data_IF_193410501726
#
_entry.id   IF_193410501726
#
_cell.length_a   1.000
_cell.length_b   1.000
_cell.length_c   1.000
_cell.angle_alpha   90.00
_cell.angle_beta   90.00
_cell.angle_gamma   90.00
#
_symmetry.space_group_name_H-M   'P 1'
#
loop_
_entity.id
_entity.type
_entity.pdbx_description
1 polymer ?
#
# COMPACT_ATOMS: atom_id res chain seq x y z
N UNK A 1 -0.15 -0.52 -5.32
CA UNK A 1 -0.52 -0.21 -7.43
C UNK A 1 -0.93 -1.60 -7.91
N UNK A 2 -0.43 -2.53 -7.97
CA UNK A 2 -0.60 -3.68 -8.45
C UNK A 2 -2.32 -4.25 -8.17
N UNK A 3 -2.37 -4.32 -6.61
CA UNK A 3 -3.76 -4.56 -6.07
C UNK A 3 -4.68 -3.63 -6.36
N UNK A 4 -4.43 -2.72 -6.87
CA UNK A 4 -5.82 -1.99 -7.68
C UNK A 4 -6.26 -2.06 -8.93
N UNK A 5 -4.95 -2.39 -9.43
CA UNK A 5 -5.30 -2.66 -10.85
C UNK A 5 -6.32 -3.77 -11.26
N UNK A 6 -5.71 -5.17 -9.91
CA UNK A 6 -6.45 -6.24 -10.05
C UNK A 6 -8.05 -5.86 -9.63
N UNK A 7 -8.21 -5.03 -8.74
CA UNK A 7 -9.37 -4.98 -8.08
C UNK A 7 -9.99 -3.67 -9.24
N UNK A 8 -9.60 -2.73 -9.82
CA UNK A 8 -10.21 -2.40 -11.43
C UNK A 8 -10.86 -3.15 -12.28
N UNK A 9 -10.15 -3.92 -12.76
CA UNK A 9 -9.82 -5.35 -13.55
C UNK A 9 -11.42 -5.97 -13.16
N UNK A 10 -11.33 -6.28 -11.73
CA UNK A 10 -12.39 -7.03 -11.05
C UNK A 10 -14.14 -6.23 -11.24
N UNK A 11 -13.61 -4.91 -11.02
CA UNK A 11 -14.72 -4.16 -10.95
C UNK A 11 -15.64 -4.35 -12.56
N UNK A 12 -14.59 -3.80 -13.58
CA UNK A 12 -14.83 -3.54 -14.78
C UNK A 12 -15.29 -5.12 -15.43
N UNK A 13 -15.23 -6.24 -14.73
CA UNK A 13 -16.28 -8.04 -15.55
C UNK A 13 -17.39 -7.67 -14.55
N UNK A 14 -17.70 -7.02 -13.41
CA UNK A 14 -18.61 -7.31 -12.56
C UNK A 14 -19.70 -5.80 -13.30
N UNK A 15 -18.80 -4.82 -13.90
CA UNK A 15 -19.73 -4.02 -14.59
C UNK A 15 -20.49 -4.62 -16.01
N UNK A 16 -19.80 -5.75 -16.59
CA UNK A 16 -19.79 -6.32 -17.63
C UNK A 16 -19.15 -5.42 -19.24
N UNK A 17 -17.80 -4.41 -18.62
CA UNK A 17 -17.22 -4.15 -19.90
C UNK A 17 -15.98 -5.33 -20.61
N UNK A 18 -15.79 -6.07 -19.30
CA UNK A 18 -15.32 -7.40 -19.56
C UNK A 18 -15.76 -8.67 -19.47
N UNK A 19 -15.15 -9.92 -20.16
CA UNK A 19 -15.62 -11.33 -19.52
C UNK A 19 -14.73 -11.49 -17.77
N UNK A 20 -15.26 -12.24 -16.61
CA UNK A 20 -14.42 -12.96 -15.63
C UNK A 20 -13.26 -13.41 -16.43
N UNK A 21 -12.86 -14.36 -17.30
CA UNK A 21 -11.92 -14.51 -17.53
C UNK A 21 -10.86 -14.14 -17.54
N UNK A 22 -11.01 -12.47 -18.85
CA UNK A 22 -10.28 -11.75 -19.44
C UNK A 22 -9.57 -10.80 -17.75
N UNK A 23 -10.87 -10.69 -17.02
CA UNK A 23 -10.48 -10.17 -15.61
C UNK A 23 -9.82 -10.90 -14.77
N UNK A 24 -9.84 -12.08 -14.52
CA UNK A 24 -9.00 -12.96 -13.69
C UNK A 24 -7.54 -12.99 -14.19
N UNK A 25 -7.41 -12.98 -15.26
CA UNK A 25 -6.26 -13.12 -16.36
C UNK A 25 -5.35 -11.78 -15.69
N UNK A 26 -5.87 -10.59 -16.38
CA UNK A 26 -5.46 -9.54 -15.25
C UNK A 26 -5.31 -9.49 -13.96
N UNK A 27 -5.93 -10.43 -12.91
CA UNK A 27 -5.55 -10.17 -12.08
C UNK A 27 -4.65 -10.87 -11.44
N UNK A 28 -4.34 -12.58 -11.92
CA UNK A 28 -3.40 -13.08 -12.15
C UNK A 28 -1.79 -12.68 -12.66
N UNK A 29 -2.09 -11.73 -13.83
CA UNK A 29 -0.71 -10.98 -14.33
C UNK A 29 0.04 -9.71 -13.09
N UNK A 30 -1.25 -9.39 -12.97
CA UNK A 30 -0.84 -7.98 -11.86
C UNK A 30 -0.59 -8.61 -10.50
N UNK A 31 -0.58 -9.53 -10.04
CA UNK A 31 -0.22 -10.30 -8.75
C UNK A 31 1.00 -11.24 -8.79
N UNK A 32 1.39 -11.37 -10.39
CA UNK A 32 2.84 -12.11 -10.56
C UNK A 32 4.07 -11.20 -10.81
N UNK A 33 3.34 -9.64 -10.81
CA UNK A 33 4.46 -8.63 -11.02
C UNK A 33 5.65 -8.49 -9.88
N UNK A 34 6.47 -8.43 -10.48
CA UNK A 34 8.11 -8.26 -9.50
C UNK A 34 8.10 -6.34 -9.60
N UNK A 35 8.98 -6.76 -8.05
CA UNK A 35 9.40 -4.82 -8.00
C UNK A 35 10.65 -4.43 -9.11
N UNK A 36 11.38 -5.26 -8.86
CA UNK A 36 12.82 -4.98 -9.73
C UNK A 36 11.91 -5.33 -11.49
N UNK A 37 10.78 -6.04 -12.25
CA UNK A 37 10.62 -5.57 -13.39
C UNK A 37 10.59 -4.47 -13.49
N UNK A 38 9.34 -3.60 -12.21
CA UNK A 38 8.76 -2.63 -12.53
C UNK A 38 9.58 -1.24 -12.71
N UNK A 39 10.62 -1.90 -11.59
CA UNK A 39 11.84 -0.67 -11.67
C UNK A 39 12.57 -0.52 -13.09
N UNK A 40 12.70 -1.72 -13.59
CA UNK A 40 13.82 -1.47 -15.23
C UNK A 40 12.91 -1.54 -16.03
N UNK A 41 11.83 -1.45 -15.98
CA UNK A 41 10.80 -0.71 -17.24
C UNK A 41 10.58 0.66 -16.93
N UNK A 42 10.72 0.75 -15.62
CA UNK A 42 10.42 2.19 -14.86
C UNK A 42 11.96 3.32 -15.13
N UNK A 43 13.18 2.92 -15.14
CA UNK A 43 14.46 3.29 -15.85
C UNK A 43 14.48 3.39 -17.25
N UNK A 44 13.74 2.89 -18.06
CA UNK A 44 13.59 2.84 -19.25
C UNK A 44 12.54 4.34 -19.70
N UNK A 45 11.14 4.09 -19.18
CA UNK A 45 10.05 5.08 -19.93
C UNK A 45 10.04 6.22 -18.53
N UNK A 46 11.05 6.10 -17.92
CA UNK A 46 10.68 7.21 -17.14
C UNK A 46 9.22 7.38 -16.72
N UNK A 47 8.42 6.50 -15.95
CA UNK A 47 6.63 6.72 -15.62
C UNK A 47 6.24 5.64 -15.19
N UNK A 48 6.25 5.68 -13.20
CA UNK A 48 6.27 4.61 -12.31
C UNK A 48 4.97 3.68 -12.94
N UNK A 49 3.61 4.25 -13.09
CA UNK A 49 2.55 3.33 -13.35
C UNK A 49 2.50 3.21 -15.10
N UNK A 50 2.98 4.01 -15.81
CA UNK A 50 3.38 3.09 -17.11
C UNK A 50 3.87 2.22 -17.36
N UNK A 51 5.40 2.02 -16.39
CA UNK A 51 5.96 0.75 -15.99
C UNK A 51 5.19 -0.52 -15.46
N UNK A 52 4.73 -0.29 -14.40
CA UNK A 52 3.50 -1.15 -13.70
C UNK A 52 2.62 -1.98 -15.26
N UNK A 53 2.08 -0.19 -15.69
CA UNK A 53 0.69 -1.45 -16.97
C UNK A 53 1.77 -2.01 -17.52
N UNK A 54 3.08 -1.58 -18.18
CA UNK A 54 3.56 -2.82 -19.38
C UNK A 54 3.72 -3.99 -18.75
N UNK A 55 4.23 -3.75 -16.90
CA UNK A 55 4.84 -5.32 -16.48
C UNK A 55 3.47 -6.17 -16.62
N UNK A 56 2.25 -5.29 -16.59
CA UNK A 56 1.11 -6.45 -16.33
C UNK A 56 0.18 -6.61 -17.31
N UNK A 57 0.70 -6.12 -18.71
CA UNK A 57 0.24 -6.53 -20.01
C UNK A 57 1.28 -7.87 -20.59
N UNK A 58 2.86 -7.33 -20.06
CA UNK A 58 3.50 -8.78 -20.53
C UNK A 58 3.38 -10.13 -20.31
N UNK A 59 2.29 -9.90 -18.90
CA UNK A 59 2.06 -11.52 -18.47
C UNK A 59 0.84 -11.98 -18.47
N UNK A 60 -0.02 -11.19 -19.95
CA UNK A 60 -1.22 -11.64 -20.10
C UNK A 60 -1.30 -11.86 -21.72
N UNK A 61 -2.69 -12.24 -22.06
CA UNK A 61 -2.94 -12.57 -23.22
C UNK A 61 -2.95 -11.18 -24.31
N UNK A 62 -2.98 -11.26 -25.40
CA UNK A 62 -3.28 -10.01 -26.39
C UNK A 62 -3.96 -9.28 -26.63
N UNK A 63 -5.28 -10.70 -26.25
CA UNK A 63 -6.90 -10.16 -25.43
C UNK A 63 -7.19 -9.42 -24.10
N UNK A 64 -6.33 -9.49 -23.33
CA UNK A 64 -6.58 -8.89 -21.73
C UNK A 64 -5.60 -7.62 -22.08
N UNK A 65 -4.64 -7.17 -22.66
CA UNK A 65 -3.73 -6.23 -22.97
C UNK A 65 -4.79 -4.63 -22.84
N UNK A 66 -5.60 -4.62 -23.53
CA UNK A 66 -6.24 -3.28 -24.10
C UNK A 66 -6.73 -2.99 -22.58
N UNK A 67 -7.26 -3.80 -21.61
CA UNK A 67 -8.40 -3.90 -20.70
C UNK A 67 -7.51 -3.43 -19.20
N UNK A 68 -5.93 -3.48 -19.24
CA UNK A 68 -5.33 -3.10 -18.33
C UNK A 68 -5.07 -1.52 -17.99
N UNK A 69 -5.45 -1.00 -17.16
CA UNK A 69 -5.63 0.49 -16.50
C UNK A 69 -6.74 0.99 -17.24
N UNK A 70 -7.91 0.42 -17.98
CA UNK A 70 -8.96 0.89 -18.63
C UNK A 70 -9.55 2.15 -17.97
N UNK A 71 -9.82 3.05 -18.66
CA UNK A 71 -10.36 4.33 -17.97
C UNK A 71 -9.93 5.01 -16.82
N UNK A 72 -9.07 3.87 -16.05
CA UNK A 72 -8.54 4.97 -15.64
C UNK A 72 -6.85 5.61 -15.51
N UNK A 73 -6.53 6.87 -15.00
CA UNK A 73 -5.41 7.62 -14.60
C UNK A 73 -4.42 7.40 -13.69
N UNK A 74 -3.58 7.93 -13.52
CA UNK A 74 -2.35 7.34 -12.58
C UNK A 74 -2.91 7.61 -11.31
N UNK A 75 -3.59 8.70 -11.65
CA UNK A 75 -4.26 8.98 -10.02
C UNK A 75 -5.17 8.11 -9.09
N UNK A 76 -5.80 7.85 -10.04
CA UNK A 76 -6.96 6.48 -9.93
C UNK A 76 -6.26 4.98 -8.75
N UNK A 77 -4.87 5.25 -9.26
CA UNK A 77 -4.43 4.17 -9.16
C UNK A 77 -3.12 4.39 -7.70
N UNK A 78 -2.63 5.44 -7.91
CA UNK A 78 -1.66 5.95 -7.05
C UNK A 78 -2.38 6.84 -5.82
N UNK A 79 -3.35 7.23 -5.53
CA UNK A 79 -3.63 8.03 -4.40
C UNK A 79 -4.48 6.73 -3.45
N UNK A 80 -5.20 5.71 -4.43
CA UNK A 80 -5.92 4.43 -3.72
C UNK A 80 -5.10 3.57 -2.84
N UNK A 81 -3.98 3.15 -3.52
CA UNK A 81 -2.87 2.81 -3.01
C UNK A 81 -1.81 3.53 -2.31
N UNK A 82 -1.86 4.91 -1.97
CA UNK A 82 -1.36 5.30 -0.91
C UNK A 82 -2.22 5.40 0.76
N UNK A 83 -3.43 5.77 0.69
CA UNK A 83 -4.42 5.80 1.47
C UNK A 83 -4.78 4.25 1.93
N UNK A 84 -4.26 3.32 1.34
CA UNK A 84 -4.45 1.57 1.30
C UNK A 84 -3.49 1.65 2.51
N UNK A 85 -2.08 1.97 2.07
CA UNK A 85 -0.46 1.99 2.86
C UNK A 85 -0.81 2.89 3.71
N UNK A 86 -1.03 4.05 4.41
CA UNK A 86 -1.11 4.75 5.27
C UNK A 86 -2.09 3.91 6.13
N UNK A 87 -3.47 3.56 5.52
CA UNK A 87 -4.31 3.07 6.19
C UNK A 87 -3.66 1.93 7.39
N UNK A 88 -3.12 0.98 6.90
CA UNK A 88 -2.80 0.11 6.89
C UNK A 88 -0.92 -0.28 7.93
N UNK A 89 -0.70 1.08 7.65
CA UNK A 89 0.84 1.19 8.62
C UNK A 89 0.56 2.31 9.73
N UNK A 90 -0.60 2.48 10.09
CA UNK A 90 -1.28 3.39 10.93
C UNK A 90 -1.95 2.21 12.35
N UNK A 91 -3.15 1.41 10.99
CA UNK A 91 -3.67 0.58 12.23
C UNK A 91 -2.19 -0.91 12.47
N UNK A 92 -1.53 -0.82 11.41
CA UNK A 92 -1.03 -2.75 11.69
C UNK A 92 0.34 -2.06 12.24
N UNK A 93 1.13 -0.71 12.24
CA UNK A 93 2.19 -0.81 12.83
C UNK A 93 2.05 -0.10 14.36
N UNK A 94 1.63 1.70 13.83
CA UNK A 94 1.86 2.64 14.74
C UNK A 94 0.87 2.41 15.93
N UNK A 95 -0.40 1.79 15.93
CA UNK A 95 -1.60 1.54 16.46
C UNK A 95 -0.98 0.40 17.84
N UNK A 96 -0.50 -0.33 17.40
CA UNK A 96 0.38 -1.77 17.66
C UNK A 96 1.34 -1.04 19.02
N UNK A 97 1.89 -0.58 18.17
CA UNK A 97 3.91 0.21 18.95
C UNK A 97 2.87 0.79 20.14
N UNK A 98 2.35 2.10 19.54
CA UNK A 98 1.62 3.04 20.90
C UNK A 98 1.47 2.57 22.05
N UNK A 99 0.42 1.32 21.76
CA UNK A 99 -0.53 0.72 22.74
C UNK A 99 0.96 -0.07 23.62
N UNK A 100 1.58 -0.73 23.13
CA UNK A 100 2.93 -1.47 23.69
C UNK A 100 3.48 -0.29 24.75
N UNK A 101 3.88 0.93 23.93
CA UNK A 101 4.67 1.76 24.90
C UNK A 101 3.82 2.60 25.87
N UNK A 102 2.74 2.29 25.67
CA UNK A 102 1.68 3.01 26.55
C UNK A 102 1.82 1.95 27.52
N UNK A 103 1.26 0.93 27.91
CA UNK A 103 1.60 -0.36 28.86
C UNK A 103 2.70 -0.06 29.74
N UNK A 104 4.12 -0.30 28.83
CA UNK A 104 5.11 -0.32 29.33
C UNK A 104 5.37 1.12 30.31
N UNK A 105 4.68 2.40 30.20
CA UNK A 105 4.96 3.32 30.57
C UNK A 105 4.17 3.37 31.74
N UNK A 106 2.75 3.05 31.51
CA UNK A 106 2.04 2.48 33.12
C UNK A 106 2.56 1.52 34.02
N UNK A 107 2.88 0.19 33.82
CA UNK A 107 3.72 -0.50 34.27
C UNK A 107 5.12 0.39 35.18
N UNK A 108 6.03 1.03 34.52
CA UNK A 108 7.14 1.72 34.89
C UNK A 108 6.41 3.01 35.84
N UNK A 109 5.31 3.54 35.65
CA UNK A 109 4.75 4.63 36.51
C UNK A 109 4.36 4.18 37.44
N UNK A 110 3.39 3.04 37.92
CA UNK A 110 3.40 2.37 39.14
C UNK A 110 4.13 1.49 39.74
N UNK A 111 5.29 1.18 39.28
CA UNK A 111 6.63 0.90 40.00
C UNK A 111 7.00 2.01 40.37
N UNK A 112 6.89 3.02 40.05
CA UNK A 112 8.67 4.23 40.58
C UNK A 112 7.19 4.76 40.93
N UNK A 113 6.25 5.05 41.63
CA UNK A 113 5.24 5.87 42.14
C UNK A 113 5.58 6.63 43.30
N UNK A 114 6.45 5.95 44.27
CA UNK A 114 6.45 6.34 45.10
C UNK A 114 8.11 6.23 45.14
N UNK A 115 8.89 6.50 44.38
CA UNK A 115 9.90 6.86 44.23
C UNK A 115 10.38 8.60 44.24
N UNK A 116 10.94 8.83 45.59
CA UNK A 116 11.42 10.03 45.74
C UNK A 116 12.46 10.87 44.34
N UNK A 117 11.96 11.78 43.82
CA UNK A 117 12.82 12.07 42.69
C UNK A 117 12.67 13.90 42.66
N UNK A 118 14.18 14.34 42.74
CA UNK A 118 14.22 15.69 42.76
C UNK A 118 13.23 15.96 41.19
N UNK A 119 12.58 17.32 41.40
CA UNK A 119 12.02 17.88 40.84
C UNK A 119 12.61 18.76 40.02
N UNK A 120 11.94 19.59 38.92
CA UNK A 120 12.92 20.09 37.68
C UNK A 120 12.23 21.16 37.14
N UNK A 121 12.28 22.37 37.30
CA UNK A 121 11.62 23.30 36.19
C UNK A 121 12.74 24.42 35.35
N UNK A 122 12.94 24.43 34.74
CA UNK A 122 13.88 25.23 33.57
C UNK A 122 15.02 24.29 33.31
N UNK A 123 15.04 23.31 33.86
CA UNK A 123 16.15 22.49 33.61
C UNK A 123 17.01 22.38 34.84
N UNK A 124 16.42 23.08 36.25
CA UNK A 124 17.12 23.44 37.35
C UNK A 124 16.10 22.75 38.39
N UNK A 125 17.03 22.40 39.76
CA UNK A 125 16.23 21.79 40.58
C UNK A 125 14.63 22.37 41.24
N UNK A 126 13.94 22.19 41.86
CA UNK A 126 12.63 22.86 42.01
C UNK A 126 12.37 21.83 43.37
#
# INVERSE_FOLDING_TARGET
>A
MAKVEAALAKVLAKRGFISWEIANEIVQGASSVTVEEVYEEERRIKHDIRALVNCIRNKVSQEAKPYVHLFATSYDIVDTANALRYKDATYKVILPDMIELEKIWMELTLRYKDTLQIGRTHGQHA
#
